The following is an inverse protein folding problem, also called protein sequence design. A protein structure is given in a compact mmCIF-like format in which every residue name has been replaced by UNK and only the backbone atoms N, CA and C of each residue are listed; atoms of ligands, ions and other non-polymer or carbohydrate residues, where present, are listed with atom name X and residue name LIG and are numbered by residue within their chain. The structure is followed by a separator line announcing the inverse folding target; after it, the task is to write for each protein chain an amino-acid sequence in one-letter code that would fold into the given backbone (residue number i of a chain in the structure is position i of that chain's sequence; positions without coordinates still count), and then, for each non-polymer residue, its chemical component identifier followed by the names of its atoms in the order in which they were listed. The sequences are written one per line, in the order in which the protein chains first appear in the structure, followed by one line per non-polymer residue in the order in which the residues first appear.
data_IF_765752160317
#
_entry.id   IF_765752160317
#
_cell.length_a   1.000
_cell.length_b   1.000
_cell.length_c   1.000
_cell.angle_alpha   90.00
_cell.angle_beta   90.00
_cell.angle_gamma   90.00
#
_symmetry.space_group_name_H-M   'P 1'
#
loop_
_entity.id
_entity.type
_entity.pdbx_description
1 polymer ?
#
# COMPACT_ATOMS: atom_id res chain seq x y z
N UNK A 1 24.29 -11.59 -31.56
CA UNK A 1 23.83 -9.62 -30.66
C UNK A 1 23.05 -8.90 -31.52
N UNK A 2 21.39 -8.89 -30.87
CA UNK A 2 20.37 -7.75 -31.29
C UNK A 2 20.76 -6.73 -30.60
N UNK A 3 20.29 -5.48 -30.48
CA UNK A 3 21.16 -4.59 -29.80
C UNK A 3 19.47 -4.47 -28.97
N UNK A 4 20.02 -3.61 -27.82
CA UNK A 4 19.16 -3.89 -26.37
C UNK A 4 18.64 -2.49 -26.85
N UNK A 5 17.70 -1.87 -26.77
CA UNK A 5 17.06 -0.75 -27.09
C UNK A 5 16.66 0.14 -25.72
N UNK A 6 17.25 1.43 -25.68
CA UNK A 6 17.84 2.09 -24.65
C UNK A 6 16.36 3.03 -23.97
N UNK A 7 15.35 2.40 -23.86
CA UNK A 7 14.31 2.80 -23.26
C UNK A 7 13.84 1.77 -22.07
N UNK A 8 14.39 1.57 -21.38
CA UNK A 8 14.68 0.67 -20.52
C UNK A 8 15.34 1.51 -19.56
N UNK A 9 15.21 2.73 -19.12
CA UNK A 9 15.53 3.11 -17.95
C UNK A 9 15.42 2.37 -16.96
N UNK A 10 15.98 1.93 -15.94
CA UNK A 10 15.52 0.83 -14.85
C UNK A 10 14.36 2.14 -13.88
N UNK A 11 13.08 1.97 -14.00
CA UNK A 11 12.35 3.06 -13.75
C UNK A 11 12.92 3.23 -11.70
N UNK A 12 12.56 4.12 -11.38
CA UNK A 12 13.01 4.30 -9.79
C UNK A 12 12.14 4.15 -9.64
N UNK A 13 12.19 2.84 -7.92
CA UNK A 13 11.39 2.27 -7.12
C UNK A 13 10.52 3.64 -6.35
N UNK A 14 9.25 3.70 -6.03
CA UNK A 14 8.85 4.72 -5.46
C UNK A 14 9.65 5.00 -3.82
N UNK A 15 10.27 5.83 -3.78
CA UNK A 15 10.98 6.12 -2.45
C UNK A 15 10.28 5.52 -1.12
N UNK A 16 8.82 5.13 -0.96
CA UNK A 16 8.34 4.40 0.24
C UNK A 16 8.18 3.46 -0.50
N UNK A 17 8.91 2.72 -1.18
CA UNK A 17 8.63 1.23 -1.29
C UNK A 17 10.49 0.69 -0.80
N UNK A 18 10.97 1.56 -1.25
CA UNK A 18 12.55 1.65 -1.50
C UNK A 18 12.28 1.12 0.48
N UNK A 19 12.09 2.31 1.33
CA UNK A 19 12.39 2.35 2.28
C UNK A 19 11.48 1.04 3.60
N UNK A 20 10.48 0.60 2.70
CA UNK A 20 10.09 -0.48 3.39
C UNK A 20 10.39 -1.86 2.98
N UNK A 21 11.53 -1.52 1.54
CA UNK A 21 12.28 -3.21 1.24
C UNK A 21 13.81 -3.03 2.11
N UNK A 22 14.16 -1.71 2.48
CA UNK A 22 15.23 -1.67 3.84
C UNK A 22 14.64 -2.32 5.29
N UNK A 23 13.59 -1.47 5.56
CA UNK A 23 12.79 -2.07 6.90
C UNK A 23 13.26 -3.32 6.72
N UNK A 24 12.12 -4.14 5.69
CA UNK A 24 11.76 -5.57 5.77
C UNK A 24 13.36 -6.63 5.76
N UNK A 25 14.45 -5.67 4.94
CA UNK A 25 15.30 -6.57 4.70
C UNK A 25 15.73 -6.52 6.15
N UNK A 26 16.14 -5.48 6.98
CA UNK A 26 16.51 -5.21 8.73
C UNK A 26 16.14 -6.28 9.47
N UNK A 27 14.45 -6.41 9.38
CA UNK A 27 13.71 -6.85 10.17
C UNK A 27 14.08 -8.29 9.53
N UNK A 28 14.22 -8.90 8.66
CA UNK A 28 14.98 -10.47 8.36
C UNK A 28 16.02 -10.67 8.78
N UNK A 29 16.74 -10.15 8.72
CA UNK A 29 18.45 -10.04 9.26
C UNK A 29 18.51 -10.07 10.73
N UNK A 30 17.49 -9.11 11.79
CA UNK A 30 17.36 -9.17 12.94
C UNK A 30 16.20 -10.80 13.70
N UNK A 31 15.85 -11.86 12.40
CA UNK A 31 15.21 -12.66 12.95
C UNK A 31 13.72 -12.59 13.26
N UNK A 32 12.83 -11.15 12.98
CA UNK A 32 11.55 -10.96 12.84
C UNK A 32 10.89 -12.45 12.57
N UNK A 33 9.86 -13.26 13.77
CA UNK A 33 9.62 -14.59 13.38
C UNK A 33 8.59 -14.14 12.53
N UNK A 34 7.54 -13.08 12.85
CA UNK A 34 6.03 -13.36 12.35
C UNK A 34 5.84 -11.54 12.24
N UNK A 35 5.39 -11.25 10.92
CA UNK A 35 5.62 -9.81 9.91
C UNK A 35 3.85 -10.33 9.50
N UNK A 36 3.25 -8.89 10.13
CA UNK A 36 2.38 -8.83 9.64
C UNK A 36 1.83 -7.63 8.37
N UNK A 37 1.72 -7.36 7.04
CA UNK A 37 1.97 -6.44 6.28
C UNK A 37 0.54 -6.50 5.83
N UNK A 38 -0.49 -5.36 6.30
CA UNK A 38 -1.72 -4.70 6.25
C UNK A 38 -1.79 -3.77 4.92
N UNK A 39 -2.28 -3.62 4.13
CA UNK A 39 -2.75 -2.81 2.72
C UNK A 39 -3.72 -3.42 1.87
N UNK A 40 -4.35 -2.30 1.53
CA UNK A 40 -5.14 -2.41 0.60
C UNK A 40 -5.24 -2.97 -0.63
N UNK A 41 -3.65 -3.10 -1.42
CA UNK A 41 -3.66 -3.34 -2.47
C UNK A 41 -2.81 -4.65 -2.51
N UNK A 42 -2.70 -5.83 -3.12
CA UNK A 42 -1.34 -7.25 -2.76
C UNK A 42 -0.28 -6.60 -4.16
N UNK A 43 -0.77 -6.57 -5.20
CA UNK A 43 0.32 -6.36 -6.13
C UNK A 43 1.79 -5.78 -5.67
N UNK A 44 1.58 -4.32 -5.55
CA UNK A 44 2.35 -3.90 -4.63
C UNK A 44 3.42 -4.44 -3.20
N UNK A 45 2.28 -4.99 -2.49
CA UNK A 45 2.67 -5.61 -1.34
C UNK A 45 3.84 -6.82 -2.20
N UNK A 46 3.43 -8.18 -2.92
CA UNK A 46 4.43 -8.58 -3.89
C UNK A 46 5.40 -8.10 -4.20
N UNK A 47 5.48 -7.22 -5.09
CA UNK A 47 6.54 -6.67 -5.48
C UNK A 47 7.48 -6.13 -4.09
N UNK A 48 7.33 -5.90 -3.39
CA UNK A 48 8.31 -5.45 -1.88
C UNK A 48 8.79 -5.98 -1.36
N UNK A 49 7.93 -7.60 -1.37
CA UNK A 49 8.78 -9.10 -0.65
C UNK A 49 9.45 -9.35 -1.80
N UNK A 50 9.66 -9.46 -3.44
CA UNK A 50 10.40 -9.94 -4.49
C UNK A 50 11.78 -9.06 -4.12
N UNK A 51 11.40 -7.93 -4.41
CA UNK A 51 12.48 -7.06 -3.71
C UNK A 51 13.36 -7.26 -3.12
N UNK A 52 12.93 -7.79 -1.84
CA UNK A 52 13.05 -7.96 -0.58
C UNK A 52 14.10 -9.23 -0.42
N UNK A 53 13.55 -10.54 -1.24
CA UNK A 53 14.06 -11.60 -1.35
C UNK A 53 15.50 -11.49 -2.45
N UNK A 54 15.08 -10.50 -3.23
CA UNK A 54 16.42 -10.45 -4.44
C UNK A 54 17.76 -9.89 -4.35
N UNK A 55 17.50 -8.80 -2.87
CA UNK A 55 18.67 -8.29 -1.85
C UNK A 55 19.70 -9.40 -1.98
N UNK A 56 20.88 -8.39 -2.25
CA UNK A 56 22.26 -9.09 -2.35
C UNK A 56 22.80 -9.32 -0.83
N UNK A 57 22.48 -10.80 -0.29
CA UNK A 57 23.00 -11.78 0.65
C UNK A 57 23.67 -12.61 0.36
N UNK A 58 24.51 -13.17 1.48
CA UNK A 58 25.40 -14.15 1.73
C UNK A 58 24.50 -15.65 0.94
N UNK A 59 23.34 -16.00 1.32
CA UNK A 59 22.42 -16.83 0.96
C UNK A 59 21.33 -16.56 0.36
N UNK A 60 20.74 -16.84 -1.38
CA UNK A 60 19.68 -16.18 -1.60
C UNK A 60 17.90 -16.55 -0.63
N UNK A 61 17.46 -15.49 -0.80
CA UNK A 61 16.12 -15.95 0.34
C UNK A 61 14.92 -16.34 -0.72
N UNK A 62 14.51 -17.52 0.41
CA UNK A 62 13.60 -18.40 -1.06
C UNK A 62 12.28 -17.34 -0.54
N UNK A 63 11.39 -17.02 -1.16
CA UNK A 63 10.42 -16.53 -1.19
C UNK A 63 9.21 -17.54 -1.49
N UNK A 64 8.13 -17.25 -0.73
CA UNK A 64 6.76 -18.98 -1.19
C UNK A 64 5.59 -17.90 -1.10
N UNK A 65 4.70 -17.79 -1.03
CA UNK A 65 3.57 -17.83 -1.32
C UNK A 65 2.25 -18.51 -1.43
N UNK A 66 1.03 -18.62 -0.37
CA UNK A 66 0.08 -19.38 -0.10
C UNK A 66 -1.29 -18.52 0.04
N UNK A 67 -1.65 -18.83 -0.39
CA UNK A 67 -3.36 -18.44 -0.47
C UNK A 67 -4.43 -18.86 -0.62
N UNK A 68 -5.62 -19.73 0.23
CA UNK A 68 -6.42 -20.34 0.55
C UNK A 68 -7.25 -21.33 -0.41
N UNK A 69 -7.02 -20.53 -1.47
CA UNK A 69 -8.08 -20.90 -3.04
C UNK A 69 -6.58 -21.86 -3.58
N UNK A 70 -6.01 -21.57 -3.88
CA UNK A 70 -4.66 -21.41 -5.10
C UNK A 70 -3.65 -22.55 -4.18
N UNK A 71 -3.38 -22.27 -3.07
CA UNK A 71 -2.01 -23.08 -2.38
C UNK A 71 -0.67 -22.14 -2.83
N UNK A 72 0.07 -23.41 -2.59
CA UNK A 72 1.78 -22.71 -2.58
C UNK A 72 1.82 -22.22 -4.47
N UNK A 73 2.45 -21.43 -4.45
CA UNK A 73 2.90 -20.55 -5.43
C UNK A 73 3.59 -21.81 -6.63
N UNK A 74 4.53 -22.13 -6.04
CA UNK A 74 5.30 -23.47 -6.58
C UNK A 74 4.93 -24.62 -7.03
N UNK A 75 3.48 -25.46 -6.64
CA UNK A 75 2.73 -26.27 -6.88
C UNK A 75 1.48 -26.82 -6.49
N UNK A 76 0.80 -25.34 -6.19
CA UNK A 76 -0.17 -25.05 -5.78
C UNK A 76 -0.97 -26.11 -4.53
N UNK A 77 -0.03 -26.62 -3.81
CA UNK A 77 -0.34 -27.83 -2.99
C UNK A 77 -0.92 -27.29 -1.81
N UNK A 78 -1.44 -27.94 -0.44
CA UNK A 78 -2.17 -27.15 0.69
C UNK A 78 -2.92 -26.43 0.52
N UNK A 79 -4.04 -26.25 -0.60
CA UNK A 79 -5.69 -25.90 -1.34
C UNK A 79 -6.62 -26.22 0.30
N UNK A 80 -7.18 -25.24 0.81
CA UNK A 80 -8.02 -25.00 1.70
C UNK A 80 -7.72 -25.25 3.06
N UNK A 81 -6.42 -25.59 3.13
CA UNK A 81 -5.80 -25.88 4.72
C UNK A 81 -4.82 -25.18 4.84
N UNK A 82 -4.96 -23.99 6.10
CA UNK A 82 -4.42 -23.18 6.79
C UNK A 82 -3.14 -24.42 7.25
N UNK A 83 -3.46 -24.93 7.75
CA UNK A 83 -2.85 -26.11 8.74
C UNK A 83 -1.74 -26.72 7.94
N UNK A 84 -1.66 -26.99 6.71
CA UNK A 84 -1.11 -27.81 5.96
C UNK A 84 0.08 -27.07 5.42
N UNK A 85 -0.25 -25.80 5.33
CA UNK A 85 0.33 -24.63 4.46
C UNK A 85 1.41 -24.22 5.98
N UNK A 86 0.92 -24.17 7.20
CA UNK A 86 1.94 -24.05 7.98
C UNK A 86 2.79 -25.19 8.25
N UNK A 87 2.83 -26.13 8.35
CA UNK A 87 3.39 -27.72 8.55
C UNK A 87 4.31 -27.24 7.44
N UNK A 88 4.39 -26.83 6.10
CA UNK A 88 4.99 -26.76 4.91
C UNK A 88 6.40 -25.51 5.89
N UNK A 89 5.95 -24.81 6.11
CA UNK A 89 6.80 -24.12 6.83
C UNK A 89 7.77 -24.35 7.46
N UNK A 90 7.37 -25.23 8.82
CA UNK A 90 8.04 -25.45 9.76
C UNK A 90 8.93 -27.07 8.93
N UNK A 91 8.41 -27.68 8.07
CA UNK A 91 9.47 -28.39 7.84
C UNK A 91 10.40 -27.81 6.69
N UNK A 92 10.20 -27.22 6.06
CA UNK A 92 11.18 -26.02 5.26
C UNK A 92 12.68 -26.21 6.20
N UNK A 93 14.07 -26.66 4.92
CA UNK A 93 15.16 -26.45 5.52
C UNK A 93 15.46 -25.48 6.56
N UNK A 94 16.58 -25.60 7.49
CA UNK A 94 16.39 -24.82 8.73
C UNK A 94 17.54 -23.86 8.02
N UNK A 95 18.15 -24.61 6.71
CA UNK A 95 19.92 -23.68 6.61
C UNK A 95 19.60 -22.58 5.54
N UNK A 96 18.12 -22.82 4.83
CA UNK A 96 17.94 -22.03 3.72
C UNK A 96 16.48 -20.86 4.48
N UNK A 97 17.28 -19.54 4.01
CA UNK A 97 16.80 -18.28 4.71
C UNK A 97 15.45 -18.46 3.54
N UNK A 98 13.92 -17.82 4.15
CA UNK A 98 13.05 -17.72 3.32
C UNK A 98 12.22 -17.20 3.84
N UNK A 99 11.20 -16.51 2.98
CA UNK A 99 10.35 -15.64 3.13
C UNK A 99 8.62 -16.52 3.04
N UNK A 100 8.32 -16.86 3.74
CA UNK A 100 6.49 -17.81 3.86
C UNK A 100 5.56 -16.86 3.82
N UNK A 101 4.81 -15.94 2.89
CA UNK A 101 3.89 -15.65 2.67
C UNK A 101 2.66 -15.87 3.04
N UNK A 102 1.62 -15.94 3.68
CA UNK A 102 0.31 -16.18 3.76
C UNK A 102 -0.75 -15.17 3.97
N UNK A 103 -1.60 -15.25 2.66
CA UNK A 103 -2.63 -14.12 2.32
C UNK A 103 -3.84 -14.02 3.21
N UNK A 104 -4.47 -13.32 3.46
CA UNK A 104 -5.52 -13.55 3.98
C UNK A 104 -6.37 -13.84 5.12
N UNK A 105 -5.54 -14.31 6.13
CA UNK A 105 -5.73 -15.39 7.07
C UNK A 105 -6.76 -14.13 8.61
N UNK A 106 -6.94 -12.59 8.08
CA UNK A 106 -7.92 -11.87 8.94
C UNK A 106 -8.74 -12.62 9.19
N UNK A 107 -9.61 -13.57 8.61
CA UNK A 107 -10.89 -13.68 9.60
C UNK A 107 -10.83 -14.84 10.70
N UNK A 108 -9.20 -15.64 10.66
CA UNK A 108 -8.64 -16.69 11.73
C UNK A 108 -8.84 -15.93 12.94
N UNK A 109 -7.38 -14.97 12.43
CA UNK A 109 -7.06 -13.66 13.21
C UNK A 109 -8.20 -12.50 14.23
N UNK A 110 -9.44 -13.10 13.16
CA UNK A 110 -11.04 -12.00 13.80
C UNK A 110 -11.27 -13.04 15.04
N UNK A 111 -11.61 -14.71 14.95
CA UNK A 111 -11.62 -15.27 15.47
C UNK A 111 -11.36 -16.09 16.06
N UNK A 112 -10.17 -16.03 17.05
CA UNK A 112 -9.07 -16.91 17.41
C UNK A 112 -9.32 -17.94 18.07
N UNK A 113 -10.25 -17.89 19.10
CA UNK A 113 -11.12 -18.99 19.84
C UNK A 113 -11.96 -20.06 19.08
N UNK A 114 -12.84 -19.40 17.90
CA UNK A 114 -13.59 -20.98 16.86
C UNK A 114 -12.88 -21.59 17.22
N UNK A 115 -13.78 -23.02 17.45
CA UNK A 115 -12.88 -24.22 17.36
C UNK A 115 -11.73 -24.51 15.83
N UNK A 116 -12.49 -24.49 15.12
CA UNK A 116 -11.64 -24.46 13.65
C UNK A 116 -10.52 -23.64 13.88
N UNK A 117 -10.28 -22.65 14.29
CA UNK A 117 -9.58 -21.59 14.40
C UNK A 117 -8.28 -21.97 15.39
N UNK A 118 -8.54 -22.37 16.63
CA UNK A 118 -8.02 -22.73 17.53
C UNK A 118 -6.59 -23.57 17.26
N UNK A 119 -6.34 -24.24 16.27
CA UNK A 119 -5.24 -25.29 15.88
C UNK A 119 -4.22 -24.25 14.53
N UNK A 120 -5.04 -23.46 14.57
CA UNK A 120 -3.95 -22.46 13.26
C UNK A 120 -3.37 -21.45 14.34
N UNK A 121 -3.85 -20.85 15.02
CA UNK A 121 -3.43 -20.10 15.72
C UNK A 121 -2.24 -20.01 16.84
N UNK A 122 -2.28 -21.45 17.37
CA UNK A 122 -1.65 -22.37 17.70
C UNK A 122 -0.33 -22.89 17.39
N UNK A 123 -0.83 -23.07 15.95
CA UNK A 123 0.31 -23.24 14.89
C UNK A 123 0.99 -22.18 14.47
N UNK A 124 0.60 -20.90 14.39
CA UNK A 124 1.44 -19.83 14.03
C UNK A 124 2.23 -19.24 14.89
N UNK A 125 1.86 -19.23 16.32
CA UNK A 125 2.38 -19.53 17.68
C UNK A 125 3.95 -20.09 17.90
N UNK A 126 3.64 -21.74 17.72
CA UNK A 126 4.91 -22.65 17.64
C UNK A 126 5.79 -22.21 16.57
N UNK A 127 5.30 -21.73 15.38
CA UNK A 127 5.74 -21.39 14.20
C UNK A 127 7.12 -20.64 14.66
N UNK A 128 6.30 -19.39 15.79
CA UNK A 128 7.24 -18.51 15.80
C UNK A 128 8.61 -17.99 16.34
N UNK A 129 7.85 -19.25 17.56
CA UNK A 129 9.08 -19.80 18.73
C UNK A 129 10.25 -20.29 17.71
N UNK A 130 9.82 -20.87 17.04
CA UNK A 130 11.11 -22.01 16.22
C UNK A 130 11.83 -20.73 15.24
N UNK A 131 10.88 -20.20 14.36
CA UNK A 131 11.52 -19.21 13.35
C UNK A 131 12.53 -18.27 14.16
N UNK A 132 12.09 -18.15 14.96
CA UNK A 132 13.18 -16.91 16.07
C UNK A 132 14.53 -17.48 15.88
N UNK A 133 14.98 -19.19 15.77
CA UNK A 133 16.00 -19.59 15.80
C UNK A 133 16.84 -19.98 14.91
N UNK A 134 15.92 -19.65 12.86
CA UNK A 134 15.97 -19.98 11.77
C UNK A 134 16.47 -18.35 11.33
N UNK A 135 16.75 -18.86 9.73
CA UNK A 135 16.43 -17.78 9.15
C UNK A 135 15.30 -17.74 8.20
N UNK A 136 14.16 -18.18 8.42
CA UNK A 136 13.13 -18.13 7.88
C UNK A 136 12.16 -17.13 8.58
N UNK A 137 11.01 -16.73 8.01
CA UNK A 137 10.04 -15.51 8.31
C UNK A 137 8.79 -15.83 7.99
N UNK A 138 7.63 -15.85 8.92
CA UNK A 138 6.62 -16.24 8.34
C UNK A 138 5.85 -14.41 8.25
N UNK A 139 5.28 -14.39 7.18
CA UNK A 139 4.89 -13.08 6.89
C UNK A 139 3.32 -13.37 6.26
N UNK A 140 2.12 -12.15 7.15
CA UNK A 140 0.65 -12.76 6.68
C UNK A 140 0.82 -11.35 6.42
N UNK A 141 -0.57 -11.37 5.36
CA UNK A 141 -0.51 -10.13 4.56
C UNK A 141 -2.49 -10.22 4.51
N UNK A 142 -2.67 -8.58 4.66
CA UNK A 142 -4.39 -8.75 4.47
C UNK A 142 -4.66 -6.90 4.62
N UNK A 143 -5.91 -7.16 4.16
CA UNK A 143 -6.11 -5.73 3.95
C UNK A 143 -6.94 -5.11 5.39
N UNK A 144 -6.83 -5.77 6.73
CA UNK A 144 -7.58 -5.81 7.71
C UNK A 144 -6.46 -5.91 8.89
N UNK A 145 -5.88 -4.79 9.56
CA UNK A 145 -5.52 -5.67 11.27
C UNK A 145 -6.15 -6.05 11.61
N UNK A 146 -5.83 -7.61 12.28
CA UNK A 146 -6.79 -8.05 13.50
C UNK A 146 -5.33 -9.05 14.33
N UNK A 147 -5.49 -8.89 15.48
CA UNK A 147 -3.99 -9.21 16.14
C UNK A 147 -4.73 -10.01 17.33
N UNK A 148 -4.65 -10.89 17.75
CA UNK A 148 -5.06 -11.99 18.47
C UNK A 148 -4.05 -11.67 19.62
N UNK A 149 -4.44 -11.22 20.97
CA UNK A 149 -3.74 -11.11 22.24
C UNK A 149 -2.70 -11.83 22.45
N UNK A 150 -2.26 -13.24 21.83
CA UNK A 150 -1.70 -14.31 21.94
C UNK A 150 -0.11 -13.70 21.18
N UNK A 151 -0.13 -12.96 20.54
CA UNK A 151 0.86 -12.33 19.16
C UNK A 151 1.36 -11.43 19.32
N UNK A 152 0.94 -10.36 20.28
CA UNK A 152 1.18 -8.88 20.40
C UNK A 152 2.92 -8.96 20.68
N UNK A 153 3.30 -9.88 21.37
CA UNK A 153 5.19 -9.47 21.58
C UNK A 153 5.89 -10.64 20.37
N UNK A 154 5.36 -11.33 19.43
CA UNK A 154 5.93 -12.11 18.71
C UNK A 154 5.83 -11.27 17.12
N UNK A 155 4.14 -10.50 16.87
CA UNK A 155 4.15 -9.99 15.70
C UNK A 155 4.72 -8.38 15.11
N UNK A 156 5.38 -8.13 14.19
CA UNK A 156 5.66 -6.86 13.76
C UNK A 156 4.59 -6.49 12.95
N UNK A 157 3.82 -5.26 13.13
CA UNK A 157 3.19 -5.00 12.01
C UNK A 157 3.59 -3.71 11.07
N UNK A 158 3.74 -4.02 9.46
CA UNK A 158 3.81 -2.92 8.49
C UNK A 158 2.21 -2.10 8.08
N UNK A 159 2.37 -0.96 8.46
CA UNK A 159 1.27 -1.00 7.47
C UNK A 159 1.51 -0.17 5.89
N UNK A 160 1.61 -0.75 5.33
CA UNK A 160 1.30 -0.32 3.64
C UNK A 160 0.70 0.99 3.19
N UNK A 161 1.68 1.77 2.89
CA UNK A 161 0.88 3.11 2.27
C UNK A 161 0.23 3.24 0.99
N UNK A 162 -0.69 4.06 1.03
CA UNK A 162 -1.18 4.16 -0.31
C UNK A 162 -0.34 4.85 -1.08
N UNK A 163 -0.40 4.91 -2.35
CA UNK A 163 0.38 5.34 -3.52
C UNK A 163 0.67 7.32 -3.25
N UNK A 164 1.97 7.60 -2.92
CA UNK A 164 2.85 8.80 -2.41
C UNK A 164 2.83 9.52 -3.84
N UNK A 165 3.00 11.00 -4.07
CA UNK A 165 2.92 11.79 -5.25
C UNK A 165 3.92 11.14 -6.31
N UNK A 166 5.00 10.53 -6.22
CA UNK A 166 5.38 10.14 -7.00
C UNK A 166 5.41 9.20 -7.76
N UNK A 167 4.62 8.39 -6.66
CA UNK A 167 4.26 6.87 -7.73
C UNK A 167 3.03 6.96 -8.10
N UNK A 168 2.06 8.41 -7.57
CA UNK A 168 0.91 9.01 -8.20
C UNK A 168 1.21 9.46 -10.01
N UNK A 169 2.77 10.19 -9.55
CA UNK A 169 2.96 10.77 -11.33
C UNK A 169 3.34 9.79 -12.11
N UNK A 170 4.27 8.76 -11.25
CA UNK A 170 4.71 7.47 -12.32
C UNK A 170 3.17 6.71 -12.82
N UNK A 171 2.09 6.58 -12.16
CA UNK A 171 1.18 5.94 -12.59
C UNK A 171 0.34 6.44 -13.57
N UNK A 172 0.02 7.67 -13.67
CA UNK A 172 -0.52 8.67 -14.75
C UNK A 172 0.42 8.50 -15.84
N UNK A 173 1.80 8.59 -15.79
CA UNK A 173 2.56 8.89 -16.81
C UNK A 173 2.69 7.09 -17.86
N UNK A 174 2.45 6.06 -16.73
CA UNK A 174 2.43 4.62 -17.35
C UNK A 174 0.87 4.47 -18.38
N UNK A 175 -0.04 5.30 -17.65
CA UNK A 175 -2.00 4.81 -17.67
C UNK A 175 -2.03 5.49 -19.23
N UNK A 176 -1.21 6.92 -19.43
CA UNK A 176 -1.95 8.15 -20.38
C UNK A 176 -0.75 8.69 -20.64
N UNK A 177 -1.02 8.24 -22.53
CA UNK A 177 0.28 8.76 -23.41
C UNK A 177 0.01 9.95 -23.64
N UNK A 178 1.48 10.58 -23.40
CA UNK A 178 1.97 12.12 -23.18
C UNK A 178 0.72 12.98 -24.26
N UNK A 179 0.75 12.77 -25.64
CA UNK A 179 -0.24 13.35 -26.45
C UNK A 179 -1.72 13.44 -26.20
N UNK A 180 -2.39 12.18 -24.75
CA UNK A 180 -3.66 12.52 -24.22
C UNK A 180 -3.65 13.59 -22.92
N UNK A 181 -2.26 13.84 -22.48
CA UNK A 181 -2.58 14.26 -21.33
C UNK A 181 -2.15 16.09 -21.66
N UNK A 182 -3.42 16.72 -21.61
CA UNK A 182 -4.20 17.91 -21.60
C UNK A 182 -3.69 18.60 -20.40
N UNK A 183 -3.11 18.48 -19.83
CA UNK A 183 -2.85 19.97 -18.19
C UNK A 183 -1.62 20.80 -18.44
N UNK A 184 -1.77 21.74 -17.88
CA UNK A 184 -1.04 22.53 -17.40
C UNK A 184 0.30 22.18 -16.20
N UNK A 185 1.13 21.95 -16.27
CA UNK A 185 1.96 21.32 -15.05
C UNK A 185 1.60 21.70 -13.60
N UNK A 186 0.68 23.09 -13.59
CA UNK A 186 -0.09 23.31 -12.64
C UNK A 186 -1.59 22.50 -11.81
N UNK A 187 -2.13 22.23 -13.03
CA UNK A 187 -3.40 21.06 -13.48
C UNK A 187 -3.06 19.68 -13.02
N UNK A 188 -1.58 19.51 -13.51
CA UNK A 188 -1.15 17.90 -13.23
C UNK A 188 -0.61 18.09 -11.94
N UNK A 189 -0.09 18.82 -11.08
CA UNK A 189 0.17 19.36 -9.61
C UNK A 189 -1.39 18.78 -8.85
N UNK A 190 -2.52 19.57 -9.22
CA UNK A 190 -3.72 19.32 -8.52
C UNK A 190 -4.59 18.44 -9.11
N UNK A 191 -3.95 17.27 -10.23
CA UNK A 191 -4.53 16.09 -10.11
C UNK A 191 -3.79 14.68 -9.86
N UNK A 192 -2.57 14.77 -9.24
CA UNK A 192 -1.74 14.33 -8.63
C UNK A 192 -1.99 14.63 -6.92
N UNK A 193 -2.60 15.55 -6.40
CA UNK A 193 -3.08 16.06 -5.19
C UNK A 193 -4.32 15.45 -4.83
N UNK A 194 -5.06 15.70 -5.95
CA UNK A 194 -6.89 14.92 -5.71
C UNK A 194 -6.45 13.29 -5.73
N UNK A 195 -5.95 12.95 -6.38
CA UNK A 195 -5.31 11.20 -6.46
C UNK A 195 -4.56 10.81 -5.08
N UNK A 196 -4.22 11.68 -4.62
CA UNK A 196 -3.56 11.20 -2.90
C UNK A 196 -4.56 10.70 -1.80
N UNK A 197 -4.55 9.82 -1.51
CA UNK A 197 -5.20 9.07 -0.57
C UNK A 197 -6.17 7.96 -1.19
N UNK A 198 -6.19 7.70 -2.54
CA UNK A 198 -6.80 6.23 -3.32
C UNK A 198 -5.79 5.48 -3.48
N UNK A 199 -5.87 4.66 -3.35
CA UNK A 199 -5.85 3.17 -4.41
C UNK A 199 -5.13 3.07 -5.63
N UNK A 200 -4.17 2.41 -6.05
CA UNK A 200 -3.65 2.13 -7.71
C UNK A 200 -4.86 2.30 -8.46
N UNK A 201 -5.61 1.21 -8.24
CA UNK A 201 -7.25 0.33 -8.87
C UNK A 201 -7.93 1.55 -8.77
N UNK A 202 -8.14 2.74 -7.72
CA UNK A 202 -8.92 3.76 -8.13
C UNK A 202 -8.83 4.62 -8.83
N UNK A 203 -7.05 4.97 -8.86
CA UNK A 203 -6.53 5.99 -10.20
C UNK A 203 -6.61 5.83 -11.31
N UNK A 204 -6.54 4.41 -11.41
CA UNK A 204 -6.37 3.86 -12.47
C UNK A 204 -7.81 3.54 -13.40
N UNK A 205 -9.20 3.19 -12.43
CA UNK A 205 -10.39 3.25 -12.82
C UNK A 205 -10.43 4.41 -13.36
N UNK A 206 -10.16 5.31 -12.83
CA UNK A 206 -10.71 7.11 -12.93
C UNK A 206 -9.80 7.52 -14.21
N UNK A 207 -8.70 7.50 -14.35
CA UNK A 207 -8.10 7.81 -15.42
C UNK A 207 -8.50 6.80 -16.62
N UNK A 208 -8.83 6.17 -16.68
CA UNK A 208 -9.53 4.91 -17.68
C UNK A 208 -10.61 5.65 -17.83
N UNK A 209 -11.53 6.01 -17.35
CA UNK A 209 -13.09 6.54 -17.22
C UNK A 209 -12.67 7.54 -17.81
N UNK A 210 -11.76 8.54 -17.65
CA UNK A 210 -11.75 9.85 -18.11
C UNK A 210 -11.39 9.94 -19.60
N UNK A 211 -10.40 8.82 -19.78
CA UNK A 211 -9.90 8.63 -21.30
C UNK A 211 -10.66 7.89 -21.90
N UNK A 212 -11.78 7.00 -21.77
CA UNK A 212 -12.95 5.69 -22.29
C UNK A 212 -13.52 7.05 -22.67
N UNK A 213 -14.12 8.37 -22.06
CA UNK A 213 -15.08 9.67 -22.34
C UNK A 213 -14.69 10.83 -22.67
N UNK A 214 -13.69 10.77 -22.96
CA UNK A 214 -13.04 12.37 -23.42
C UNK A 214 -11.92 11.95 -24.18
N UNK A 215 -11.22 10.99 -24.74
CA UNK A 215 -10.02 10.68 -25.63
C UNK A 215 -8.54 11.01 -24.88
N UNK A 216 -8.80 11.87 -23.89
CA UNK A 216 -8.14 12.86 -23.43
C UNK A 216 -8.18 13.39 -22.17
N UNK A 217 -7.12 13.47 -20.81
CA UNK A 217 -7.16 14.03 -19.61
C UNK A 217 -7.24 15.27 -19.65
N UNK A 218 -8.05 16.46 -18.94
CA UNK A 218 -7.92 17.93 -18.86
C UNK A 218 -8.56 18.20 -17.34
N UNK A 219 -8.10 19.56 -17.06
CA UNK A 219 -8.60 19.81 -15.96
C UNK A 219 -10.16 19.35 -14.64
N UNK A 220 -11.07 19.39 -15.94
CA UNK A 220 -12.58 18.92 -15.44
C UNK A 220 -12.30 17.88 -15.31
N UNK A 221 -11.24 16.54 -15.51
CA UNK A 221 -11.26 15.03 -14.71
C UNK A 221 -10.85 15.29 -13.74
N UNK A 222 -10.14 16.23 -12.35
CA UNK A 222 -9.86 16.54 -11.48
C UNK A 222 -10.66 16.19 -10.56
N UNK A 223 -12.52 16.60 -11.06
CA UNK A 223 -14.01 16.80 -10.20
C UNK A 223 -14.13 15.16 -10.35
N UNK A 224 -13.81 14.80 -11.24
CA UNK A 224 -13.77 12.93 -11.40
C UNK A 224 -13.12 12.44 -10.68
N UNK A 225 -12.16 12.49 -10.27
CA UNK A 225 -11.16 12.18 -9.06
C UNK A 225 -11.48 12.53 -7.62
N UNK A 226 -12.50 13.38 -7.55
CA UNK A 226 -12.63 14.42 -6.47
C UNK A 226 -14.23 13.12 -5.58
N UNK A 227 -14.70 13.15 -6.87
CA UNK A 227 -16.03 12.38 -6.71
C UNK A 227 -15.51 10.95 -6.59
N UNK A 228 -14.62 10.50 -7.07
CA UNK A 228 -14.07 9.21 -6.73
C UNK A 228 -13.66 8.95 -5.35
N UNK A 229 -12.53 9.84 -4.74
CA UNK A 229 -12.27 9.93 -3.14
C UNK A 229 -13.34 10.30 -2.61
N UNK A 230 -14.82 11.40 -2.40
CA UNK A 230 -15.96 10.68 -2.50
C UNK A 230 -16.54 9.47 -1.80
N UNK A 231 -16.60 8.76 -2.88
CA UNK A 231 -17.00 7.55 -2.94
C UNK A 231 -16.24 6.63 -1.99
N UNK A 232 -14.77 6.59 -1.86
CA UNK A 232 -14.15 5.74 -1.39
C UNK A 232 -14.01 6.19 0.15
N UNK A 233 -14.60 7.24 0.33
CA UNK A 233 -14.62 8.00 1.68
C UNK A 233 -15.70 7.33 2.45
N UNK A 234 -17.03 7.82 1.61
CA UNK A 234 -18.12 6.82 1.84
C UNK A 234 -18.04 5.63 2.63
N UNK A 235 -17.56 4.87 1.43
CA UNK A 235 -17.33 3.29 1.36
C UNK A 235 -16.42 3.16 2.70
N UNK A 236 -15.98 4.06 3.70
CA UNK A 236 -15.40 3.51 4.85
C UNK A 236 -16.56 4.31 5.96
N UNK A 237 -17.27 4.17 5.60
CA UNK A 237 -18.49 4.92 7.18
C UNK A 237 -17.86 5.39 8.05
N UNK A 238 -16.83 5.69 7.88
CA UNK A 238 -16.14 7.10 9.14
C UNK A 238 -16.25 8.67 9.44
N UNK A 239 -15.74 8.89 7.95
CA UNK A 239 -15.47 9.99 7.30
C UNK A 239 -16.89 10.20 6.41
N UNK A 240 -17.05 11.45 6.46
CA UNK A 240 -17.89 12.17 5.33
C UNK A 240 -17.18 13.36 4.67
N UNK A 241 -17.32 13.25 3.55
CA UNK A 241 -16.64 14.54 2.56
C UNK A 241 -18.05 15.47 2.70
N UNK A 242 -17.48 16.93 2.65
CA UNK A 242 -18.48 17.58 2.33
C UNK A 242 -18.02 18.63 1.18
N UNK A 243 -18.69 18.99 0.37
CA UNK A 243 -18.58 19.77 -1.12
C UNK A 243 -18.16 20.61 -0.71
N UNK A 244 -17.08 21.84 -1.37
CA UNK A 244 -17.15 23.10 -1.17
C UNK A 244 -17.98 23.81 -2.69
N UNK A 245 -19.14 22.95 -2.59
CA UNK A 245 -20.29 23.91 -3.69
C UNK A 245 -20.68 25.35 -2.50
N UNK A 246 -20.53 25.00 -1.60
CA UNK A 246 -20.68 26.63 -1.14
C UNK A 246 -19.46 27.47 -0.66
N UNK A 247 -19.45 28.79 -1.82
CA UNK A 247 -18.28 29.62 -1.46
C UNK A 247 -18.12 30.36 -0.19
N UNK A 248 -16.89 30.71 0.02
CA UNK A 248 -16.62 31.16 1.87
C UNK A 248 -17.91 32.77 1.78
N UNK A 249 -18.45 32.89 0.78
CA UNK A 249 -19.63 33.72 0.88
C UNK A 249 -20.84 33.62 1.47
N UNK A 250 -21.37 31.68 1.20
CA UNK A 250 -22.31 31.66 1.55
C UNK A 250 -22.40 30.98 2.93
N UNK A 251 -20.93 30.81 3.53
CA UNK A 251 -20.92 30.81 5.29
C UNK A 251 -20.80 31.60 6.19
N UNK A 252 -22.35 31.53 6.87
CA UNK A 252 -22.21 32.59 7.71
C UNK A 252 -21.53 32.77 9.05
N UNK A 253 -21.06 34.24 8.98
CA UNK A 253 -20.19 34.17 9.96
C UNK A 253 -18.48 33.76 9.84
N UNK A 254 -17.99 33.37 11.23
CA UNK A 254 -16.02 33.39 11.05
C UNK A 254 -15.27 34.17 10.02
N UNK A 255 -15.58 35.65 10.13
CA UNK A 255 -14.91 36.42 9.40
C UNK A 255 -13.20 36.19 8.85
N UNK A 256 -12.72 36.43 10.33
CA UNK A 256 -11.70 36.11 11.14
C UNK A 256 -10.71 34.59 10.19
N UNK A 257 -11.36 33.77 10.17
CA UNK A 257 -11.27 32.71 9.81
C UNK A 257 -11.49 32.42 8.24
N UNK A 258 -12.25 32.96 7.36
CA UNK A 258 -12.58 33.50 6.09
C UNK A 258 -11.27 33.70 5.85
N UNK A 259 -10.77 35.26 6.27
CA UNK A 259 -9.52 36.29 6.40
C UNK A 259 -8.13 35.22 6.22
N UNK A 260 -8.34 34.40 7.42
CA UNK A 260 -7.18 33.51 7.61
C UNK A 260 -6.44 32.49 6.36
N UNK A 261 -7.93 31.68 5.79
CA UNK A 261 -7.97 31.03 4.85
C UNK A 261 -7.51 31.90 3.31
N UNK A 262 -7.84 32.78 3.33
CA UNK A 262 -7.36 34.01 2.03
C UNK A 262 -6.23 34.01 2.14
N UNK A 263 -5.45 34.50 2.96
CA UNK A 263 -4.37 34.64 3.18
C UNK A 263 -3.12 33.69 3.62
N UNK A 264 -3.57 32.35 3.34
CA UNK A 264 -2.41 31.62 3.04
C UNK A 264 -2.57 30.47 2.24
N UNK A 265 -3.57 30.33 1.19
CA UNK A 265 -4.15 29.93 0.18
C UNK A 265 -2.73 29.63 -0.81
N UNK A 266 -2.20 30.93 -1.01
CA UNK A 266 -0.94 30.33 -1.63
C UNK A 266 0.07 29.94 -0.93
N UNK A 267 -0.12 29.76 0.75
CA UNK A 267 0.98 28.54 1.43
C UNK A 267 0.77 27.49 1.26
N UNK A 268 0.03 26.68 0.14
CA UNK A 268 -0.37 25.18 -0.34
C UNK A 268 0.70 24.70 -1.31
N UNK A 269 1.18 26.03 -2.04
CA UNK A 269 1.71 25.61 -3.22
C UNK A 269 3.01 24.52 -3.50
N UNK A 270 3.51 23.86 -4.25
CA UNK A 270 5.00 23.60 -3.89
C UNK A 270 5.87 24.35 -4.18
N UNK A 271 6.05 25.99 -4.96
CA UNK A 271 6.95 26.72 -4.48
C UNK A 271 6.79 27.15 -3.14
N UNK A 272 5.93 27.64 -2.74
CA UNK A 272 5.99 27.76 -1.30
C UNK A 272 6.45 27.22 -0.87
N UNK A 273 6.50 25.68 -0.74
CA UNK A 273 7.34 24.81 -0.17
C UNK A 273 8.64 24.81 -0.41
N UNK A 274 9.12 24.71 -1.22
CA UNK A 274 10.31 24.70 -1.95
C UNK A 274 11.22 26.19 -1.57
N UNK A 275 10.36 27.25 -1.16
CA UNK A 275 10.77 28.60 -0.68
C UNK A 275 10.63 28.60 0.68
N UNK A 276 10.41 27.48 1.07
CA UNK A 276 10.30 27.43 2.64
C UNK A 276 9.13 27.72 3.41
N UNK A 277 8.33 27.99 3.34
CA UNK A 277 6.83 28.15 3.69
C UNK A 277 6.22 26.89 4.10
N UNK A 278 5.89 27.02 5.81
CA UNK A 278 5.50 25.97 5.93
C UNK A 278 4.30 26.02 5.65
N UNK A 279 3.73 24.73 5.43
CA UNK A 279 2.40 24.21 5.10
C UNK A 279 1.51 24.86 6.57
N UNK A 280 0.25 25.61 6.52
CA UNK A 280 -0.65 25.81 7.42
C UNK A 280 -1.43 24.51 8.37
N UNK A 281 -1.30 24.39 9.35
CA UNK A 281 -1.11 23.63 10.43
C UNK A 281 -3.02 23.11 9.97
N UNK A 282 -4.04 22.22 10.44
CA UNK A 282 -5.20 21.83 10.47
C UNK A 282 -5.67 22.50 11.37
N UNK A 283 -6.91 23.58 11.31
CA UNK A 283 -7.49 24.12 12.35
C UNK A 283 -8.54 23.70 12.95
N UNK A 284 -8.32 23.45 14.27
CA UNK A 284 -9.60 22.56 15.04
C UNK A 284 -10.41 24.14 15.63
N UNK A 285 -11.54 23.60 15.17
CA UNK A 285 -12.65 24.93 15.44
C UNK A 285 -13.38 24.33 16.32
#
# INVERSE_FOLDING_TARGET
MAPINPSDTPVALPQTYQTIVEQLDLMLRARYPLIYIVGAEEEPIQLVLELTAQKPTTSPRLLRSWDLVRGWDDNGADKGTVIAALNRVAKAPADQPGMFVLKDLHPVLKFPLQPANVPVVREIKNLAMELKRSRKTLILTSYALEIPPEFIEEMTVIDFPLPDADEINYLISQLVLPDRLKLSPLSREQLVKACQGLSRARIQRVLAKAIATKQHINEQDIDGVLDAKRQAIRQTGILEFCDAQESLKNVGGLEHLKQWVRMRQDSFTEEARRYGIPNPKGVLL
#
